data_IF_103053101509
#
_entry.id   IF_103053101509
#
_cell.length_a   1.000
_cell.length_b   1.000
_cell.length_c   1.000
_cell.angle_alpha   90.00
_cell.angle_beta   90.00
_cell.angle_gamma   90.00
#
_symmetry.space_group_name_H-M   'P 1'
#
loop_
_entity.id
_entity.type
_entity.pdbx_description
1 polymer ?
#
# COMPACT_ATOMS: atom_id res chain seq x y z
N UNK A 1 -18.65 -22.47 -2.36
CA UNK A 1 -17.24 -23.14 -2.80
C UNK A 1 -16.14 -22.45 -3.44
N UNK A 2 -16.50 -22.99 -4.46
CA UNK A 2 -15.99 -22.30 -6.09
C UNK A 2 -15.36 -20.55 -5.41
N UNK A 3 -16.25 -19.62 -4.93
CA UNK A 3 -15.86 -18.45 -4.59
C UNK A 3 -14.37 -18.77 -3.40
N UNK A 4 -15.09 -19.49 -2.47
CA UNK A 4 -13.73 -19.64 -1.57
C UNK A 4 -12.19 -19.65 -2.20
N UNK A 5 -12.45 -21.13 -3.24
CA UNK A 5 -11.42 -21.52 -3.57
C UNK A 5 -10.59 -20.67 -4.65
N UNK A 6 -11.54 -19.61 -5.35
CA UNK A 6 -11.00 -18.61 -6.38
C UNK A 6 -10.10 -17.43 -5.13
N UNK A 7 -10.67 -16.90 -4.06
CA UNK A 7 -10.33 -16.00 -3.24
C UNK A 7 -9.23 -16.80 -2.39
N UNK A 8 -9.29 -17.69 -2.17
CA UNK A 8 -7.70 -18.79 -1.45
C UNK A 8 -6.72 -18.47 -2.41
N UNK A 9 -7.10 -18.96 -3.69
CA UNK A 9 -5.97 -18.94 -4.83
C UNK A 9 -5.35 -17.58 -4.89
N UNK A 10 -6.03 -16.43 -4.97
CA UNK A 10 -6.09 -15.09 -5.52
C UNK A 10 -4.89 -14.24 -4.00
N UNK A 11 -5.73 -14.87 -2.89
CA UNK A 11 -4.86 -14.55 -1.80
C UNK A 11 -3.41 -15.00 -1.45
N UNK A 12 -3.28 -16.40 -1.68
CA UNK A 12 -1.93 -17.08 -1.80
C UNK A 12 -1.15 -16.58 -2.94
N UNK A 13 -1.23 -16.30 -3.98
CA UNK A 13 -0.23 -15.36 -4.36
C UNK A 13 0.25 -13.99 -4.20
N UNK A 14 -0.23 -13.23 -3.27
CA UNK A 14 -0.19 -12.33 -2.84
C UNK A 14 0.63 -12.20 -1.43
N UNK A 15 0.05 -13.17 -0.45
CA UNK A 15 -0.13 -13.59 0.79
C UNK A 15 1.74 -13.13 1.26
N UNK A 16 2.57 -13.78 0.27
CA UNK A 16 4.06 -13.69 0.73
C UNK A 16 4.63 -11.94 0.66
N UNK A 17 3.92 -11.37 -0.30
CA UNK A 17 4.53 -9.76 -0.58
C UNK A 17 3.48 -9.03 0.44
N UNK A 18 2.55 -9.50 0.66
CA UNK A 18 1.58 -8.71 1.50
C UNK A 18 2.36 -8.56 2.99
N UNK A 19 2.90 -10.23 3.39
CA UNK A 19 3.66 -10.11 4.81
C UNK A 19 4.98 -9.75 4.71
N UNK A 20 5.61 -9.08 3.51
CA UNK A 20 6.69 -9.28 3.70
C UNK A 20 6.78 -7.32 3.48
N UNK A 21 5.32 -6.73 2.76
CA UNK A 21 5.30 -5.15 2.84
C UNK A 21 5.11 -4.99 4.56
N UNK A 22 4.37 -5.40 4.90
CA UNK A 22 3.59 -5.41 6.60
C UNK A 22 5.01 -5.09 7.02
N UNK A 23 6.11 -5.66 7.26
CA UNK A 23 7.26 -6.24 7.68
C UNK A 23 8.52 -5.01 7.12
N UNK A 24 8.72 -4.97 6.19
CA UNK A 24 9.59 -3.98 5.35
C UNK A 24 9.39 -2.85 4.87
N UNK A 25 8.16 -2.59 5.08
CA UNK A 25 7.41 -1.58 3.98
C UNK A 25 7.30 -1.77 2.25
N UNK A 26 7.58 -2.99 1.79
CA UNK A 26 7.78 -3.41 0.52
C UNK A 26 7.98 -4.26 0.16
N UNK A 27 6.75 -5.07 -0.44
CA UNK A 27 6.54 -6.33 -0.91
C UNK A 27 6.51 -6.26 -2.26
N UNK A 28 7.11 -7.35 -3.11
CA UNK A 28 6.75 -7.83 -4.10
C UNK A 28 5.92 -9.07 -4.48
N UNK A 29 4.88 -9.10 -5.39
CA UNK A 29 4.41 -10.48 -5.55
C UNK A 29 4.83 -11.21 -7.46
N UNK A 30 5.38 -11.83 -7.17
CA UNK A 30 6.41 -12.14 -8.49
C UNK A 30 5.09 -13.20 -9.54
N UNK A 31 5.14 -12.41 -11.05
CA UNK A 31 4.43 -13.49 -11.88
C UNK A 31 4.48 -15.02 -11.55
N UNK A 32 3.01 -15.57 -11.96
CA UNK A 32 2.93 -16.59 -11.92
C UNK A 32 3.52 -17.47 -13.22
N UNK A 33 3.80 -19.01 -13.63
CA UNK A 33 3.76 -19.00 -15.15
C UNK A 33 3.02 -18.81 -15.97
N UNK A 34 1.85 -18.69 -15.54
CA UNK A 34 0.49 -18.41 -16.23
C UNK A 34 0.68 -16.79 -17.28
N UNK A 35 1.14 -15.90 -16.11
CA UNK A 35 1.15 -14.75 -16.50
C UNK A 35 2.70 -14.42 -17.29
N UNK A 36 3.31 -14.90 -17.94
CA UNK A 36 4.23 -14.92 -19.07
C UNK A 36 3.89 -14.74 -20.33
N UNK A 37 4.25 -13.95 -20.96
CA UNK A 37 3.75 -14.06 -22.32
C UNK A 37 5.25 -13.81 -23.13
N UNK A 38 5.10 -14.56 -23.79
CA UNK A 38 6.78 -15.19 -24.75
C UNK A 38 6.59 -14.78 -25.97
N UNK A 39 8.00 -13.83 -26.48
CA UNK A 39 8.00 -13.83 -27.82
C UNK A 39 8.20 -14.64 -28.99
N UNK A 40 8.10 -15.14 -29.80
CA UNK A 40 8.54 -16.00 -30.49
C UNK A 40 10.35 -16.03 -30.31
N UNK A 41 10.94 -17.28 -30.47
CA UNK A 41 12.02 -17.69 -30.25
C UNK A 41 12.89 -16.95 -31.74
N UNK A 42 14.02 -16.06 -32.15
CA UNK A 42 14.71 -16.00 -32.98
C UNK A 42 16.54 -16.22 -32.85
N UNK A 43 16.53 -16.56 -33.91
CA UNK A 43 18.21 -17.48 -34.32
C UNK A 43 19.22 -16.34 -34.24
N UNK A 44 19.53 -16.20 -33.44
CA UNK A 44 21.08 -15.21 -32.90
C UNK A 44 22.69 -15.46 -33.63
N UNK A 45 23.38 -14.62 -34.66
CA UNK A 45 24.17 -15.12 -34.49
C UNK A 45 25.37 -14.24 -33.92
N UNK A 46 26.19 -14.57 -33.59
CA UNK A 46 27.23 -13.25 -32.99
C UNK A 46 29.07 -14.04 -33.63
N UNK A 47 29.30 -13.42 -34.08
CA UNK A 47 30.72 -13.89 -35.25
C UNK A 47 30.71 -15.29 -35.49
N UNK A 48 31.09 -16.47 -34.63
CA UNK A 48 31.26 -18.03 -34.68
C UNK A 48 30.37 -18.81 -34.17
N UNK A 49 29.36 -17.82 -32.79
CA UNK A 49 28.75 -18.72 -32.35
C UNK A 49 27.03 -18.31 -33.11
N UNK A 50 26.40 -19.50 -32.24
CA UNK A 50 24.92 -19.54 -32.77
C UNK A 50 23.82 -19.52 -31.55
N UNK A 51 23.11 -18.73 -31.42
CA UNK A 51 22.17 -19.00 -30.32
C UNK A 51 20.34 -19.24 -30.75
N UNK A 52 19.85 -18.92 -29.49
CA UNK A 52 18.21 -18.74 -29.86
C UNK A 52 17.86 -17.67 -28.57
N UNK A 53 17.43 -16.56 -29.36
CA UNK A 53 16.84 -15.79 -28.53
C UNK A 53 15.32 -15.57 -28.03
N UNK A 54 15.06 -15.66 -26.66
CA UNK A 54 13.61 -15.58 -26.68
C UNK A 54 13.34 -14.69 -25.35
N UNK A 55 12.23 -13.83 -25.50
CA UNK A 55 12.14 -12.62 -24.83
C UNK A 55 10.56 -12.97 -23.96
N UNK A 56 10.38 -13.16 -22.72
CA UNK A 56 8.97 -13.15 -22.13
C UNK A 56 9.12 -11.49 -21.59
N UNK A 57 7.54 -11.26 -21.03
CA UNK A 57 7.29 -10.08 -20.70
C UNK A 57 6.18 -11.03 -19.41
N UNK A 58 6.12 -10.48 -18.30
CA UNK A 58 5.22 -11.01 -17.02
C UNK A 58 5.02 -9.70 -16.32
N UNK A 59 4.21 -9.33 -15.76
CA UNK A 59 3.58 -7.70 -14.75
C UNK A 59 4.17 -8.62 -13.39
N UNK A 60 4.24 -8.12 -12.60
CA UNK A 60 4.92 -8.22 -11.35
C UNK A 60 3.93 -6.70 -10.69
N UNK A 61 3.53 -7.43 -9.18
CA UNK A 61 2.79 -6.29 -8.22
C UNK A 61 3.34 -6.14 -7.01
N UNK A 62 3.89 -4.93 -6.83
CA UNK A 62 4.80 -4.25 -5.92
C UNK A 62 3.31 -3.59 -4.32
N UNK A 63 4.01 -3.45 -3.53
CA UNK A 63 3.03 -3.56 -2.78
C UNK A 63 3.86 -2.64 -1.24
N UNK A 64 3.49 -1.24 -1.53
CA UNK A 64 3.96 -0.57 -0.59
C UNK A 64 2.64 -0.16 0.77
N UNK A 65 3.57 -0.51 1.43
CA UNK A 65 3.33 0.06 2.79
C UNK A 65 3.20 1.44 3.35
N UNK A 66 2.30 1.90 3.43
CA UNK A 66 1.74 3.52 3.67
C UNK A 66 2.13 3.98 5.31
N UNK A 67 2.98 4.31 5.88
CA UNK A 67 2.13 4.66 7.56
C UNK A 67 1.63 5.78 7.29
N UNK A 68 -0.11 5.84 7.75
CA UNK A 68 -0.47 7.05 7.55
C UNK A 68 -0.94 7.90 9.49
N UNK A 69 -0.73 9.02 9.29
CA UNK A 69 -0.97 9.15 10.60
C UNK A 69 -2.33 10.19 10.47
N UNK A 70 -3.58 10.03 11.58
CA UNK A 70 -5.10 10.54 11.63
C UNK A 70 -4.61 11.59 12.57
N UNK A 71 -4.96 13.28 12.66
CA UNK A 71 -5.06 13.93 13.29
C UNK A 71 -6.55 14.04 13.94
N UNK A 72 -6.72 14.45 15.13
CA UNK A 72 -8.19 14.88 15.91
C UNK A 72 -7.90 15.77 16.44
N UNK A 73 -9.00 17.09 15.95
CA UNK A 73 -8.50 18.22 16.72
C UNK A 73 -9.86 19.20 16.83
N UNK A 74 -10.77 18.58 17.10
CA UNK A 74 -12.33 19.02 16.89
C UNK A 74 -12.41 20.89 17.91
N UNK A 75 -13.18 21.51 16.44
CA UNK A 75 -13.03 22.78 17.23
C UNK A 75 -14.40 22.83 18.14
N UNK A 76 -14.85 22.69 19.06
CA UNK A 76 -15.24 22.76 20.43
C UNK A 76 -16.02 23.97 20.54
N UNK A 77 -17.03 24.34 20.18
CA UNK A 77 -17.30 26.47 20.45
C UNK A 77 -17.73 26.88 22.11
N UNK A 78 -17.09 25.38 22.90
CA UNK A 78 -16.76 26.12 24.48
C UNK A 78 -16.15 25.43 24.87
N UNK A 79 -15.58 26.56 26.15
CA UNK A 79 -14.10 25.90 26.75
C UNK A 79 -14.49 24.51 27.93
N UNK A 80 -15.85 24.34 28.34
CA UNK A 80 -16.15 24.10 29.15
C UNK A 80 -16.31 22.36 28.81
N UNK A 81 -17.04 22.21 27.30
CA UNK A 81 -17.26 21.11 26.66
C UNK A 81 -15.85 20.43 26.34
N UNK A 82 -14.68 21.25 25.80
CA UNK A 82 -13.57 21.08 25.41
C UNK A 82 -12.65 20.10 26.70
N UNK A 83 -12.95 20.95 28.23
CA UNK A 83 -11.73 20.59 29.00
C UNK A 83 -12.58 19.02 29.84
N UNK A 84 -13.88 18.86 29.70
CA UNK A 84 -14.94 17.28 29.48
C UNK A 84 -14.36 16.53 29.11
N UNK A 85 -14.61 16.74 27.38
CA UNK A 85 -13.55 15.50 26.28
C UNK A 85 -12.42 15.47 26.71
N UNK A 86 -11.30 16.24 27.34
CA UNK A 86 -10.04 16.05 27.05
C UNK A 86 -10.02 15.40 28.45
N UNK A 87 -10.68 15.42 29.81
CA UNK A 87 -10.64 14.71 30.79
C UNK A 87 -10.89 13.18 30.74
N UNK A 88 -12.19 12.76 30.06
CA UNK A 88 -12.55 11.75 29.45
C UNK A 88 -11.51 11.44 28.40
N UNK A 89 -11.24 11.56 27.78
CA UNK A 89 -10.02 10.82 26.74
C UNK A 89 -8.92 10.42 27.73
N UNK A 90 -8.26 11.67 28.62
CA UNK A 90 -6.97 11.14 29.51
C UNK A 90 -7.55 9.92 30.16
N UNK A 91 -8.49 10.21 30.51
CA UNK A 91 -8.85 9.07 31.75
C UNK A 91 -9.08 7.80 31.02
N UNK A 92 -9.92 7.44 30.02
CA UNK A 92 -9.63 6.95 29.05
C UNK A 92 -8.68 6.13 28.50
N UNK A 93 -7.44 6.76 28.66
CA UNK A 93 -6.41 6.67 27.64
C UNK A 93 -5.17 5.41 28.62
N UNK A 94 -5.70 6.26 30.31
CA UNK A 94 -4.95 6.21 30.97
C UNK A 94 -5.33 4.58 32.06
N UNK A 95 -6.39 3.88 31.90
CA UNK A 95 -7.20 2.83 31.90
C UNK A 95 -7.69 2.01 31.64
N UNK A 96 -8.02 2.11 30.30
CA UNK A 96 -8.76 1.29 29.15
C UNK A 96 -8.50 1.78 27.80
N UNK A 97 -7.43 1.42 26.89
CA UNK A 97 -7.09 1.60 25.88
C UNK A 97 -8.21 1.17 24.76
N UNK A 98 -9.35 -0.12 24.79
CA UNK A 98 -9.95 -0.29 24.05
C UNK A 98 -11.53 0.80 24.20
N UNK A 99 -11.95 1.23 25.60
CA UNK A 99 -12.80 1.83 25.46
C UNK A 99 -12.53 3.27 25.27
N UNK A 100 -11.00 3.66 24.82
CA UNK A 100 -10.88 5.27 24.31
C UNK A 100 -11.58 4.96 22.72
N UNK A 101 -11.17 4.10 22.06
CA UNK A 101 -11.74 4.11 20.66
C UNK A 101 -13.28 3.95 20.74
N UNK A 102 -14.18 3.43 21.49
CA UNK A 102 -15.28 3.47 21.77
C UNK A 102 -15.69 4.79 22.28
N UNK A 103 -14.80 5.38 22.58
CA UNK A 103 -15.55 7.24 23.41
C UNK A 103 -16.14 7.69 22.15
N UNK A 104 -17.36 7.90 22.29
CA UNK A 104 -18.66 8.60 21.48
C UNK A 104 -18.29 9.81 21.76
N UNK A 105 -17.89 10.82 20.64
CA UNK A 105 -17.66 11.76 20.35
C UNK A 105 -18.79 12.13 19.25
N UNK A 106 -19.88 13.32 20.05
CA UNK A 106 -20.63 13.79 19.30
C UNK A 106 -21.62 12.92 18.63
N UNK A 107 -21.59 11.83 19.35
CA UNK A 107 -22.85 10.64 18.69
C UNK A 107 -21.81 9.78 17.69
N UNK A 108 -21.30 9.75 17.26
CA UNK A 108 -19.92 9.10 16.41
C UNK A 108 -18.42 8.59 17.47
N UNK A 109 -18.34 7.32 17.21
CA UNK A 109 -17.22 6.84 17.83
C UNK A 109 -15.89 7.35 17.55
N UNK A 110 -14.50 7.49 18.20
CA UNK A 110 -13.71 8.22 18.02
C UNK A 110 -12.75 6.99 17.10
N UNK A 111 -13.13 5.96 16.96
CA UNK A 111 -12.60 5.02 15.95
C UNK A 111 -13.21 5.46 14.40
N UNK A 112 -13.97 5.88 14.32
CA UNK A 112 -14.90 5.95 13.27
C UNK A 112 -14.55 7.75 12.65
N UNK A 113 -14.41 8.43 13.56
CA UNK A 113 -13.62 9.76 13.05
C UNK A 113 -12.42 9.43 12.39
N UNK A 114 -11.42 8.89 13.77
CA UNK A 114 -10.12 8.63 12.82
C UNK A 114 -10.10 7.90 11.45
N UNK A 115 -10.71 6.66 11.37
CA UNK A 115 -10.88 6.51 10.17
C UNK A 115 -11.06 6.87 9.04
N UNK A 116 -12.22 8.36 9.23
CA UNK A 116 -12.56 8.91 7.80
C UNK A 116 -11.29 9.80 7.60
N UNK A 117 -11.22 10.68 8.85
CA UNK A 117 -9.58 11.32 8.50
C UNK A 117 -8.37 10.57 7.77
N UNK A 118 -8.25 9.94 8.09
CA UNK A 118 -7.96 8.49 7.08
C UNK A 118 -8.16 8.42 5.78
N UNK A 119 -9.56 8.12 5.32
CA UNK A 119 -9.75 7.50 4.22
C UNK A 119 -9.62 9.04 2.89
N UNK A 120 -9.61 10.13 3.80
CA UNK A 120 -9.70 11.69 2.91
C UNK A 120 -8.04 11.41 2.91
N UNK A 121 -7.27 11.11 3.75
CA UNK A 121 -5.54 11.47 3.12
C UNK A 121 -5.16 10.06 2.16
N UNK A 122 -6.39 9.14 1.82
CA UNK A 122 -5.81 7.97 1.23
C UNK A 122 -6.13 8.46 -0.49
N UNK A 123 -6.55 9.48 -1.08
CA UNK A 123 -7.20 10.10 -1.88
C UNK A 123 -6.07 11.48 -2.03
N UNK A 124 -4.83 11.56 -1.27
CA UNK A 124 -4.53 13.08 -1.53
C UNK A 124 -3.34 12.57 -2.27
N UNK A 125 -3.13 11.65 -2.61
CA UNK A 125 -2.04 11.31 -3.81
C UNK A 125 -3.07 11.31 -5.21
N UNK A 126 -2.48 12.32 -5.81
CA UNK A 126 -2.80 12.54 -7.16
C UNK A 126 -2.69 11.62 -8.40
N UNK A 127 -3.52 11.35 -9.15
CA UNK A 127 -3.22 10.32 -10.01
C UNK A 127 -1.88 10.23 -10.86
N UNK A 128 -1.82 11.24 -11.40
CA UNK A 128 -0.81 11.90 -12.06
C UNK A 128 0.70 11.34 -11.27
N UNK A 129 0.60 11.95 -9.92
CA UNK A 129 2.11 11.12 -9.11
C UNK A 129 1.86 9.85 -8.68
N UNK A 130 0.89 9.32 -8.75
CA UNK A 130 1.18 7.85 -8.72
C UNK A 130 1.34 7.04 -10.01
N UNK A 131 1.18 7.48 -11.52
CA UNK A 131 1.32 7.26 -12.45
C UNK A 131 2.93 7.25 -12.77
N UNK A 132 3.73 8.58 -12.15
CA UNK A 132 5.47 8.90 -12.49
C UNK A 132 5.49 7.42 -11.31
N UNK A 133 5.12 7.16 -9.91
CA UNK A 133 5.78 6.31 -9.31
C UNK A 133 6.07 5.53 -9.36
N UNK A 134 5.09 4.29 -10.58
CA UNK A 134 4.80 3.42 -10.96
C UNK A 134 5.60 3.43 -11.89
N UNK A 135 5.96 4.31 -12.88
CA UNK A 135 6.90 4.33 -14.11
C UNK A 135 8.50 4.43 -13.38
N UNK A 136 8.66 5.34 -12.71
CA UNK A 136 9.61 5.22 -12.00
C UNK A 136 10.28 3.56 -11.48
N UNK A 137 9.51 2.84 -10.49
CA UNK A 137 9.69 1.79 -9.95
C UNK A 137 9.86 0.67 -10.94
N UNK A 138 8.90 0.76 -12.48
CA UNK A 138 8.94 0.08 -13.61
C UNK A 138 10.81 0.18 -14.80
N UNK A 139 10.92 1.01 -14.43
CA UNK A 139 12.16 1.44 -14.99
C UNK A 139 13.42 1.11 -14.29
N UNK A 140 13.09 1.08 -12.61
CA UNK A 140 14.04 0.33 -11.76
C UNK A 140 14.52 -1.10 -11.63
N UNK A 141 13.25 -1.57 -12.19
CA UNK A 141 13.43 -3.63 -12.09
C UNK A 141 13.48 -3.70 -13.43
N UNK A 142 13.65 -2.88 -14.86
CA UNK A 142 13.89 -3.19 -16.04
C UNK A 142 15.44 -2.89 -16.18
N UNK A 143 15.85 -2.13 -15.61
CA UNK A 143 17.10 -0.75 -16.27
C UNK A 143 18.62 -1.30 -15.13
N UNK A 144 17.95 -1.52 -14.16
CA UNK A 144 19.30 -2.10 -13.01
C UNK A 144 19.14 -0.37 -12.36
N UNK A 145 19.54 -0.30 -11.14
CA UNK A 145 20.05 1.21 -10.72
C UNK A 145 20.76 1.98 -11.07
N UNK A 146 20.21 2.90 -12.73
CA UNK A 146 20.80 4.02 -13.17
C UNK A 146 21.19 5.44 -12.29
N UNK A 147 20.41 5.40 -10.84
CA UNK A 147 20.92 6.68 -9.87
C UNK A 147 19.76 7.57 -9.54
N UNK A 148 19.50 7.44 -8.53
CA UNK A 148 18.70 8.22 -7.55
C UNK A 148 16.96 8.87 -8.01
N UNK A 149 15.86 8.39 -7.38
CA UNK A 149 15.12 8.67 -7.40
C UNK A 149 14.93 9.92 -6.71
N UNK A 150 14.86 11.30 -7.05
CA UNK A 150 14.30 12.81 -6.94
C UNK A 150 13.08 13.16 -6.91
N UNK A 151 12.43 12.80 -5.68
CA UNK A 151 11.03 13.80 -5.59
C UNK A 151 10.68 14.79 -5.87
N UNK A 152 10.12 15.78 -6.87
CA UNK A 152 9.90 16.93 -6.54
C UNK A 152 8.64 17.44 -6.46
N UNK A 153 8.22 17.43 -5.36
CA UNK A 153 6.76 18.11 -4.93
C UNK A 153 6.48 19.35 -5.11
#
# INVERSE_FOLDING_TARGET
>A
IQEAVKAKKSYDMYAEAIDTAKKSGYGVALPSIEDFQPTAPELIKQDTFYGVKMKAKAPSLHIIRIDMEAEFAPLIGSEFHSHHLLKELKNAYLHDREALWETQLFGTPLHEVMKESIRYKTAAVPDRARKRLRETIEQMVNDGNKGMITFIV
#
